data_IF_361401838745
#
_entry.id   IF_361401838745
#
_cell.length_a   1.000
_cell.length_b   1.000
_cell.length_c   1.000
_cell.angle_alpha   90.00
_cell.angle_beta   90.00
_cell.angle_gamma   90.00
#
_symmetry.space_group_name_H-M   'P 1'
#
loop_
_entity.id
_entity.type
_entity.pdbx_description
1 polymer ?
#
# COMPACT_ATOMS: atom_id res chain seq x y z
N UNK A 1 6.18 14.47 19.22
CA UNK A 1 5.47 13.29 19.37
C UNK A 1 5.94 12.51 18.28
N UNK A 2 6.93 11.67 17.91
CA UNK A 2 7.84 10.91 17.42
C UNK A 2 7.23 9.84 16.29
N UNK A 3 7.89 9.31 15.30
CA UNK A 3 7.45 8.23 14.57
C UNK A 3 7.27 7.06 15.36
N UNK A 4 6.54 6.41 15.94
CA UNK A 4 6.28 5.54 16.75
C UNK A 4 6.51 4.19 16.08
N UNK A 5 5.98 3.75 14.67
CA UNK A 5 6.16 2.38 13.99
C UNK A 5 6.74 2.45 12.22
N UNK A 6 7.51 1.82 12.33
CA UNK A 6 8.57 1.87 10.71
C UNK A 6 8.57 0.62 10.19
N UNK A 7 8.29 0.21 9.39
CA UNK A 7 8.28 -1.16 8.19
C UNK A 7 8.86 -1.13 7.35
N UNK A 8 9.75 -1.91 6.68
CA UNK A 8 10.36 -2.39 5.28
C UNK A 8 9.61 -3.48 5.62
N UNK A 9 8.58 -3.41 4.01
CA UNK A 9 7.91 -4.27 3.78
C UNK A 9 8.33 -4.74 2.39
N UNK A 10 8.64 -5.87 1.95
CA UNK A 10 8.62 -6.45 0.23
C UNK A 10 7.49 -6.50 0.05
N UNK A 11 7.23 -5.84 -1.20
CA UNK A 11 5.98 -5.65 -1.62
C UNK A 11 5.79 -7.02 -2.72
N UNK A 12 6.70 -7.71 -3.33
CA UNK A 12 6.50 -9.08 -4.07
C UNK A 12 6.12 -8.72 -5.33
N UNK A 13 5.59 -9.69 -5.80
CA UNK A 13 4.47 -9.72 -6.94
C UNK A 13 2.82 -8.96 -6.72
N UNK A 14 2.61 -8.89 -7.98
CA UNK A 14 1.62 -7.78 -7.85
C UNK A 14 0.39 -9.26 -7.26
N UNK A 15 0.24 -10.58 -7.67
CA UNK A 15 -0.52 -11.52 -7.52
C UNK A 15 -0.32 -11.68 -5.79
N UNK A 16 0.16 -11.05 -5.21
CA UNK A 16 0.34 -11.31 -3.65
C UNK A 16 -1.39 -10.42 -3.09
N UNK A 17 -2.11 -9.98 -4.11
CA UNK A 17 -3.42 -9.41 -3.77
C UNK A 17 -4.06 -9.89 -4.01
N UNK A 18 -4.23 -10.85 -4.65
CA UNK A 18 -5.27 -12.26 -5.06
C UNK A 18 -4.91 -13.55 -5.04
N UNK A 19 -3.90 -14.10 -4.24
CA UNK A 19 -3.36 -15.35 -4.04
C UNK A 19 -3.50 -15.21 -2.69
N UNK A 20 -4.46 -16.42 -2.78
CA UNK A 20 -4.20 -17.19 -1.49
C UNK A 20 -2.93 -18.21 -0.92
N UNK A 21 -2.90 -18.62 -1.67
CA UNK A 21 -1.73 -19.19 -1.42
C UNK A 21 -0.02 -19.49 -0.86
N UNK A 22 -0.12 -17.71 -1.13
CA UNK A 22 1.43 -16.89 -0.68
C UNK A 22 1.36 -16.89 0.33
N UNK A 23 2.33 -17.07 1.68
CA UNK A 23 2.07 -17.29 2.99
C UNK A 23 2.16 -15.70 3.15
N UNK A 24 3.03 -14.74 2.14
CA UNK A 24 3.08 -13.26 2.96
C UNK A 24 1.74 -12.51 2.93
N UNK A 25 0.84 -13.53 2.33
CA UNK A 25 -0.72 -12.60 2.21
C UNK A 25 -1.46 -12.88 3.53
N UNK A 26 -1.57 -14.05 4.08
CA UNK A 26 -2.11 -13.71 5.31
C UNK A 26 -1.51 -13.03 6.91
N UNK A 27 -0.21 -12.98 6.50
CA UNK A 27 1.09 -12.40 7.53
C UNK A 27 0.65 -11.35 7.66
N UNK A 28 0.81 -10.67 6.19
CA UNK A 28 0.74 -9.23 5.93
C UNK A 28 -1.34 -8.25 6.54
N UNK A 29 -2.05 -9.55 6.47
CA UNK A 29 -3.56 -9.25 6.76
C UNK A 29 -3.40 -9.30 8.01
N UNK A 30 -2.58 -10.10 8.76
CA UNK A 30 -2.57 -10.28 10.62
C UNK A 30 -1.99 -8.40 11.26
N UNK A 31 -1.47 -7.60 10.02
CA UNK A 31 -0.64 -6.27 10.74
C UNK A 31 -1.79 -6.16 11.71
N UNK A 32 -3.37 -5.83 11.22
CA UNK A 32 -3.94 -5.02 11.40
C UNK A 32 -4.42 -5.68 13.18
N UNK A 33 -4.23 -6.65 13.39
CA UNK A 33 -4.46 -7.47 15.21
C UNK A 33 -3.24 -7.17 15.57
N UNK A 34 -2.20 -7.54 15.28
CA UNK A 34 -0.86 -8.06 15.52
C UNK A 34 -0.09 -6.84 15.62
N UNK A 35 -0.27 -5.88 14.86
CA UNK A 35 1.14 -4.73 14.77
C UNK A 35 0.50 -3.76 15.41
N UNK A 36 -0.72 -3.30 14.41
CA UNK A 36 -1.10 -2.17 15.18
C UNK A 36 -1.90 -2.15 16.33
N UNK A 37 -1.43 -1.14 17.47
CA UNK A 37 -2.35 -1.12 18.59
C UNK A 37 -3.10 -0.16 18.09
N UNK A 38 -3.15 1.16 17.66
CA UNK A 38 -3.95 1.93 17.48
C UNK A 38 -4.16 1.97 15.81
N UNK A 39 -5.00 2.45 15.46
CA UNK A 39 -4.92 3.14 13.41
C UNK A 39 -4.32 4.22 13.63
N UNK A 40 -3.31 4.27 13.07
CA UNK A 40 -2.81 5.59 12.41
C UNK A 40 -3.02 6.48 11.93
N UNK A 41 -3.45 7.88 11.63
CA UNK A 41 -4.52 8.80 11.15
C UNK A 41 -3.79 9.52 10.12
N UNK A 42 -2.28 8.53 9.47
CA UNK A 42 -1.70 9.31 8.72
C UNK A 42 -0.64 7.89 8.31
N UNK A 43 -0.36 7.96 6.92
CA UNK A 43 0.54 6.62 6.54
C UNK A 43 1.55 7.58 5.64
N UNK A 44 3.04 7.50 5.89
CA UNK A 44 4.16 7.86 4.83
C UNK A 44 4.17 6.77 3.94
N UNK A 45 3.85 6.56 3.20
CA UNK A 45 4.23 5.49 2.07
C UNK A 45 5.61 5.62 1.68
N UNK A 46 7.05 4.99 1.21
CA UNK A 46 7.84 5.05 0.19
C UNK A 46 8.05 4.06 -0.77
N UNK A 47 7.92 3.93 -1.99
CA UNK A 47 7.90 3.12 -2.71
C UNK A 47 8.70 3.40 -3.76
N UNK A 48 9.48 1.50 -3.79
CA UNK A 48 10.13 1.77 -4.84
C UNK A 48 10.13 1.78 -6.66
N UNK A 49 8.68 1.79 -6.56
CA UNK A 49 7.91 2.01 -8.14
C UNK A 49 7.63 3.37 -8.29
N UNK A 50 8.16 4.26 -7.32
CA UNK A 50 7.48 6.03 -7.29
C UNK A 50 8.77 6.24 -7.37
N UNK A 51 9.38 7.36 -8.65
CA UNK A 51 10.54 7.64 -9.13
C UNK A 51 10.11 9.05 -9.26
N UNK A 52 11.13 9.67 -8.97
CA UNK A 52 11.73 11.26 -9.51
C UNK A 52 12.77 11.42 -9.47
N UNK A 53 13.35 12.56 -9.95
CA UNK A 53 14.45 13.06 -10.62
C UNK A 53 14.81 13.97 -8.80
N UNK A 54 14.30 14.57 -8.11
CA UNK A 54 14.23 15.07 -6.97
C UNK A 54 13.32 14.55 -5.77
N UNK A 55 13.71 14.55 -4.13
CA UNK A 55 12.95 14.29 -3.34
C UNK A 55 11.88 15.29 -3.60
N UNK A 56 10.72 14.36 -4.19
CA UNK A 56 9.16 14.77 -4.31
C UNK A 56 7.98 14.05 -3.07
N UNK A 57 7.19 14.88 -2.54
CA UNK A 57 5.96 14.28 -1.91
C UNK A 57 4.54 14.60 -2.69
N UNK A 58 4.07 13.38 -3.11
CA UNK A 58 2.66 12.91 -3.81
C UNK A 58 1.70 13.66 -2.52
N UNK A 59 0.94 14.86 -2.76
CA UNK A 59 -0.14 15.67 -1.94
C UNK A 59 -1.23 15.91 -2.93
N UNK A 60 -2.08 14.64 -2.53
CA UNK A 60 -3.07 14.70 -3.41
C UNK A 60 -4.38 15.50 -3.03
N UNK A 61 -4.85 16.48 -3.51
CA UNK A 61 -5.49 17.34 -2.70
C UNK A 61 -7.18 17.05 -2.89
N UNK A 62 -7.18 14.99 -3.23
CA UNK A 62 -8.58 14.73 -3.57
C UNK A 62 -8.80 14.15 -2.34
N UNK A 63 -10.10 13.98 -1.65
CA UNK A 63 -10.81 13.57 -0.59
C UNK A 63 -10.73 11.85 -0.74
N UNK A 64 -10.43 11.38 -1.56
CA UNK A 64 -10.64 9.68 -2.00
C UNK A 64 -9.14 9.67 -3.31
N UNK A 65 -8.11 8.70 -3.18
CA UNK A 65 -7.07 8.64 -3.89
C UNK A 65 -7.65 7.23 -5.09
N UNK A 66 -7.58 7.34 -6.52
CA UNK A 66 -7.91 6.25 -7.43
C UNK A 66 -6.65 5.32 -7.09
N UNK A 67 -6.92 3.71 -7.68
CA UNK A 67 -6.34 3.20 -8.14
C UNK A 67 -5.40 2.98 -8.72
N UNK A 68 -4.40 3.17 -9.15
CA UNK A 68 -3.61 2.83 -10.98
C UNK A 68 -2.55 2.01 -11.04
N UNK A 69 -3.03 1.07 -12.27
CA UNK A 69 -2.42 -0.34 -12.03
C UNK A 69 -1.52 -0.23 -13.01
N UNK A 70 0.27 0.35 -12.23
CA UNK A 70 1.56 -0.03 -13.00
C UNK A 70 2.14 -1.04 -13.10
N UNK A 71 1.07 -2.49 -13.87
CA UNK A 71 1.52 -3.44 -14.19
C UNK A 71 0.89 -4.14 -15.21
N UNK A 72 1.45 -4.61 -16.31
CA UNK A 72 1.05 -5.47 -17.39
C UNK A 72 0.53 -7.10 -17.37
N UNK A 73 -0.13 -7.79 -18.34
CA UNK A 73 0.09 -9.30 -18.53
C UNK A 73 -0.37 -9.82 -17.35
N UNK A 74 -1.13 -9.58 -16.17
CA UNK A 74 -1.81 -10.18 -14.81
C UNK A 74 -3.03 -10.32 -15.02
N UNK A 75 -3.80 -11.69 -14.33
CA UNK A 75 -5.07 -12.10 -14.35
C UNK A 75 -5.60 -10.61 -14.43
N UNK A 76 -7.31 -10.66 -14.82
CA UNK A 76 -8.58 -9.50 -14.96
C UNK A 76 -8.83 -9.39 -13.41
N UNK A 77 -8.55 -10.64 -12.36
CA UNK A 77 -9.33 -9.62 -11.14
C UNK A 77 -8.46 -9.01 -10.35
N UNK A 78 -7.25 -9.09 -10.82
CA UNK A 78 -6.07 -7.75 -10.70
C UNK A 78 -6.42 -6.33 -10.31
N UNK A 79 -6.89 -6.29 -11.85
CA UNK A 79 -7.31 -4.39 -12.77
C UNK A 79 -9.19 -4.36 -12.07
N UNK A 80 -9.49 -5.50 -11.43
CA UNK A 80 -10.48 -4.96 -10.84
C UNK A 80 -10.46 -4.44 -9.29
N UNK A 81 -9.42 -4.95 -8.34
CA UNK A 81 -9.30 -4.64 -7.12
C UNK A 81 -9.13 -2.81 -6.81
N UNK A 82 -10.17 -2.18 -6.03
CA UNK A 82 -10.26 -1.20 -6.18
C UNK A 82 -9.68 -0.47 -4.69
N UNK A 83 -8.63 0.30 -4.42
CA UNK A 83 -8.40 0.78 -3.09
C UNK A 83 -8.46 2.05 -3.23
N UNK A 84 -10.03 2.67 -2.43
CA UNK A 84 -9.89 3.87 -2.70
C UNK A 84 -9.54 4.39 -1.01
N UNK A 85 -8.06 4.86 -1.15
CA UNK A 85 -7.45 5.44 -0.16
C UNK A 85 -8.00 6.91 0.42
N UNK A 86 -8.53 6.72 1.17
CA UNK A 86 -9.00 7.88 2.04
C UNK A 86 -7.38 9.25 1.74
N UNK A 87 -7.35 10.34 1.62
CA UNK A 87 -6.19 11.57 2.05
C UNK A 87 -6.19 11.76 3.09
N UNK A 88 -5.27 12.31 3.52
CA UNK A 88 -4.81 12.25 4.84
C UNK A 88 -4.11 13.75 5.11
N UNK A 89 -4.67 14.62 4.38
CA UNK A 89 -3.41 15.98 4.28
C UNK A 89 -3.02 16.66 5.88
#
# INVERSE_FOLDING_TARGET
MGLKETFFISHGSPTLTIDETLPARPFLQSFREKVFSQRPSSILIISNHWETAHPTVNALSATTHDTIYDFYNFPKPMYELKYPAPGAP
#
